data_IF_631153564817
#
_entry.id   IF_631153564817
#
_cell.length_a   1.000
_cell.length_b   1.000
_cell.length_c   1.000
_cell.angle_alpha   90.00
_cell.angle_beta   90.00
_cell.angle_gamma   90.00
#
_symmetry.space_group_name_H-M   'P 1'
#
loop_
_entity.id
_entity.type
_entity.pdbx_description
1 polymer ?
#
# COMPACT_ATOMS: atom_id res chain seq x y z
N UNK A 1 -10.55 1.43 -19.73
CA UNK A 1 -9.86 0.96 -18.17
C UNK A 1 -11.10 0.19 -17.97
N UNK A 2 -11.56 -0.71 -17.63
CA UNK A 2 -12.77 -1.85 -16.86
C UNK A 2 -12.22 -1.67 -15.23
N UNK A 3 -13.63 -1.92 -14.77
CA UNK A 3 -12.98 -2.30 -12.77
C UNK A 3 -12.10 -3.29 -12.86
N UNK A 4 -12.01 -4.20 -13.42
CA UNK A 4 -11.35 -5.40 -13.48
C UNK A 4 -9.76 -5.28 -12.92
N UNK A 5 -9.43 -4.41 -14.03
CA UNK A 5 -8.28 -3.75 -14.41
C UNK A 5 -7.61 -2.96 -13.47
N UNK A 6 -8.44 -2.00 -12.93
CA UNK A 6 -8.08 -1.19 -11.84
C UNK A 6 -7.80 -1.71 -10.31
N UNK A 7 -8.73 -2.78 -10.32
CA UNK A 7 -8.63 -3.65 -9.22
C UNK A 7 -7.11 -4.53 -9.32
N UNK A 8 -6.49 -5.19 -10.62
CA UNK A 8 -5.49 -6.06 -10.76
C UNK A 8 -3.94 -4.52 -10.31
N UNK A 9 -3.94 -3.27 -10.74
CA UNK A 9 -3.18 -2.64 -10.97
C UNK A 9 -3.14 -1.99 -9.27
N UNK A 10 -4.40 -1.94 -8.60
CA UNK A 10 -3.81 -1.71 -7.23
C UNK A 10 -3.62 -2.81 -6.49
N UNK A 11 -4.00 -4.34 -7.26
CA UNK A 11 -3.58 -5.33 -6.32
C UNK A 11 -2.07 -5.42 -6.54
N UNK A 12 -1.29 -5.38 -7.45
CA UNK A 12 0.14 -5.10 -7.95
C UNK A 12 0.45 -4.39 -6.87
N UNK A 13 0.18 -3.13 -7.15
CA UNK A 13 1.08 -1.37 -6.30
C UNK A 13 1.15 -2.14 -4.45
N UNK A 14 0.19 -2.97 -4.18
CA UNK A 14 0.05 -3.27 -2.52
C UNK A 14 0.59 -4.44 -2.42
N UNK A 15 0.65 -5.69 -3.44
CA UNK A 15 2.06 -6.42 -3.47
C UNK A 15 3.34 -5.91 -3.59
N UNK A 16 4.19 -4.90 -4.23
CA UNK A 16 5.61 -4.83 -4.59
C UNK A 16 5.66 -3.99 -3.49
N UNK A 17 5.29 -3.01 -2.97
CA UNK A 17 5.47 -2.13 -1.71
C UNK A 17 6.07 -2.87 -0.44
N UNK A 18 4.85 -3.67 -0.17
CA UNK A 18 5.90 -4.60 0.74
C UNK A 18 6.75 -5.09 0.80
N UNK A 19 6.86 -5.81 -0.67
CA UNK A 19 8.12 -6.24 -0.92
C UNK A 19 9.57 -5.40 -0.82
N UNK A 20 9.67 -4.23 -1.43
CA UNK A 20 10.16 -3.09 -1.04
C UNK A 20 10.70 -2.83 0.65
N UNK A 21 9.46 -2.65 1.01
CA UNK A 21 9.86 -2.46 2.47
C UNK A 21 10.39 -3.36 3.39
N UNK A 22 10.00 -5.07 3.14
CA UNK A 22 10.69 -6.20 3.27
C UNK A 22 12.15 -6.32 3.28
N UNK A 23 12.70 -5.85 1.57
CA UNK A 23 14.10 -6.01 1.28
C UNK A 23 14.88 -4.67 2.03
N UNK A 24 14.70 -3.45 2.10
CA UNK A 24 15.34 -2.67 2.91
C UNK A 24 15.06 -2.78 4.45
N UNK A 25 14.29 -3.47 5.08
CA UNK A 25 14.70 -3.40 6.75
C UNK A 25 15.29 -4.53 7.14
N UNK A 26 15.26 -5.87 6.10
CA UNK A 26 15.88 -7.04 6.66
C UNK A 26 17.36 -7.31 6.01
N UNK A 27 17.05 -7.37 4.73
CA UNK A 27 18.46 -7.33 3.57
C UNK A 27 19.25 -5.85 3.59
N UNK A 28 18.55 -4.96 3.58
CA UNK A 28 19.85 -3.42 3.89
C UNK A 28 19.32 -2.86 5.23
N UNK A 29 19.21 -3.71 6.07
CA UNK A 29 18.83 -2.86 7.73
C UNK A 29 19.75 -1.69 7.55
N UNK A 30 21.18 -2.15 7.48
CA UNK A 30 22.34 -1.00 8.11
C UNK A 30 21.99 0.72 6.51
N UNK A 31 21.49 0.53 6.28
CA UNK A 31 21.14 1.93 5.09
C UNK A 31 19.72 2.02 5.89
N UNK A 32 19.01 1.31 6.31
CA UNK A 32 17.80 1.58 7.01
C UNK A 32 17.80 2.39 8.50
N UNK A 33 18.01 1.64 8.94
CA UNK A 33 18.22 2.33 10.65
C UNK A 33 19.51 3.19 11.07
N UNK A 34 19.67 4.04 11.62
CA UNK A 34 20.99 5.20 12.49
C UNK A 34 21.59 4.03 12.84
N UNK A 35 23.42 4.46 12.57
CA UNK A 35 24.09 3.83 12.88
C UNK A 35 24.69 3.34 14.36
N UNK A 36 23.58 3.76 15.27
CA UNK A 36 23.43 3.92 16.30
C UNK A 36 22.25 3.87 17.17
N UNK A 37 21.27 2.83 16.67
CA UNK A 37 19.99 1.99 16.82
C UNK A 37 20.82 1.16 17.75
N UNK A 38 19.74 0.62 18.51
CA UNK A 38 20.31 -0.20 19.61
C UNK A 38 19.50 -1.64 18.56
N UNK A 39 19.78 -2.59 18.84
CA UNK A 39 19.38 -4.06 18.82
C UNK A 39 18.27 -4.09 18.86
N UNK A 40 17.53 -3.64 20.18
CA UNK A 40 15.76 -3.70 20.33
C UNK A 40 15.26 -3.06 19.44
N UNK A 41 15.92 -1.94 19.51
CA UNK A 41 14.93 -0.75 18.42
C UNK A 41 14.91 -1.41 16.83
N UNK A 42 16.26 -1.72 16.49
CA UNK A 42 16.18 -2.26 15.02
C UNK A 42 14.98 -4.06 15.22
N UNK A 43 14.64 -4.69 16.18
CA UNK A 43 14.27 -5.48 15.82
C UNK A 43 12.56 -5.16 16.37
N UNK A 44 12.40 -4.27 16.86
CA UNK A 44 10.71 -3.37 16.84
C UNK A 44 10.57 -3.12 15.77
N UNK A 45 11.57 -2.42 14.75
CA UNK A 45 11.58 -1.83 13.69
C UNK A 45 10.65 -2.89 12.44
N UNK A 46 12.37 -4.55 12.72
CA UNK A 46 11.66 -5.33 11.49
C UNK A 46 10.26 -5.90 11.96
N UNK A 47 9.92 -5.84 13.07
CA UNK A 47 8.35 -6.41 13.70
C UNK A 47 7.35 -6.12 12.71
N UNK A 48 7.46 -4.87 13.64
CA UNK A 48 6.54 -3.68 12.43
C UNK A 48 6.31 -3.23 11.16
N UNK A 49 7.75 -3.82 10.71
CA UNK A 49 7.90 -3.89 8.97
C UNK A 49 7.01 -5.22 8.49
N UNK A 50 7.36 -6.06 9.32
CA UNK A 50 6.95 -7.46 8.89
C UNK A 50 5.29 -7.58 8.81
N UNK A 51 4.25 -6.67 9.78
CA UNK A 51 2.80 -6.68 10.46
C UNK A 51 2.43 -6.08 9.29
N UNK A 52 3.24 -4.52 8.47
CA UNK A 52 2.81 -4.04 7.55
C UNK A 52 2.89 -4.95 6.28
N UNK A 53 4.21 -5.49 6.59
CA UNK A 53 4.28 -6.51 4.66
C UNK A 53 2.84 -7.25 4.70
N UNK A 54 2.74 -7.96 5.80
CA UNK A 54 1.71 -8.80 5.94
C UNK A 54 0.07 -8.59 5.64
N UNK A 55 -0.19 -7.03 5.92
CA UNK A 55 -1.47 -6.66 5.70
C UNK A 55 -1.37 -6.28 4.39
N UNK A 56 -0.61 -5.21 3.79
CA UNK A 56 -0.45 -4.90 2.25
C UNK A 56 -0.41 -6.02 1.67
N UNK A 57 0.00 -7.65 1.88
CA UNK A 57 0.09 -8.51 1.04
C UNK A 57 -1.24 -9.44 0.96
N UNK A 58 -1.75 -9.11 2.41
CA UNK A 58 -3.27 -9.48 1.94
C UNK A 58 -4.27 -8.67 0.94
N UNK A 59 -4.25 -7.33 1.48
CA UNK A 59 -4.74 -6.09 1.05
C UNK A 59 -5.01 -6.21 -0.58
N UNK A 60 -3.39 -6.62 -1.02
CA UNK A 60 -3.22 -6.91 -2.52
C UNK A 60 -3.80 -7.95 -3.09
N UNK A 61 -3.93 -9.27 -2.38
CA UNK A 61 -4.47 -10.69 -2.86
C UNK A 61 -5.99 -10.43 -2.38
N UNK A 62 -6.62 -9.46 -1.61
CA UNK A 62 -7.69 -9.36 -2.18
C UNK A 62 -8.30 -8.26 -3.17
N UNK A 63 -7.55 -7.32 -3.18
CA UNK A 63 -8.28 -6.55 -4.55
C UNK A 63 -8.12 -7.21 -5.51
N UNK A 64 -6.71 -8.42 -5.60
CA UNK A 64 -6.84 -9.14 -7.12
C UNK A 64 -8.15 -10.12 -6.99
N UNK A 65 -8.32 -10.31 -5.92
CA UNK A 65 -9.67 -11.44 -6.12
C UNK A 65 -10.69 -10.39 -6.12
N UNK A 66 -10.87 -9.41 -6.18
CA UNK A 66 -11.94 -8.05 -5.76
C UNK A 66 -12.01 -7.99 -7.93
N UNK A 67 -11.23 -8.62 -8.75
CA UNK A 67 -11.48 -8.00 -10.29
C UNK A 67 -12.17 -9.02 -10.60
N UNK A 68 -12.56 -10.30 -9.68
CA UNK A 68 -13.35 -11.63 -9.84
C UNK A 68 -14.66 -10.88 -10.36
N UNK A 69 -15.36 -9.93 -9.08
CA UNK A 69 -16.36 -9.57 -9.06
C UNK A 69 -17.20 -8.71 -10.41
N UNK A 70 -18.53 -9.40 -10.50
CA UNK A 70 -19.24 -9.40 -11.82
C UNK A 70 -20.58 -8.29 -11.81
N UNK A 71 -20.74 -7.88 -10.18
CA UNK A 71 -21.38 -6.62 -10.27
C UNK A 71 -21.08 -5.53 -10.33
N UNK A 72 -21.16 -4.78 -11.00
CA UNK A 72 -20.80 -2.64 -10.77
C UNK A 72 -20.96 -2.59 -9.41
N UNK A 73 -21.74 -2.58 -8.78
CA UNK A 73 -22.52 -1.87 -7.35
C UNK A 73 -21.29 -2.43 -6.76
N UNK A 74 -21.39 -3.65 -6.24
CA UNK A 74 -20.64 -4.00 -5.57
C UNK A 74 -18.98 -4.24 -5.60
N UNK A 75 -18.51 -3.86 -7.07
CA UNK A 75 -17.06 -3.45 -7.79
C UNK A 75 -17.22 -2.04 -7.06
N UNK A 76 -17.57 -0.92 -7.12
CA UNK A 76 -17.94 0.32 -6.69
C UNK A 76 -17.70 0.43 -5.19
N UNK A 77 -18.11 -0.52 -4.65
CA UNK A 77 -18.06 -0.43 -3.07
C UNK A 77 -16.82 -0.43 -2.49
N UNK A 78 -16.05 -1.81 -3.19
CA UNK A 78 -14.88 -2.60 -3.16
C UNK A 78 -13.64 -1.25 -3.02
N UNK A 79 -14.07 -0.97 -4.14
CA UNK A 79 -13.08 0.73 -4.56
C UNK A 79 -13.11 1.62 -3.31
N UNK A 80 -13.89 1.71 -2.78
CA UNK A 80 -14.40 2.56 -1.50
C UNK A 80 -13.28 1.96 -0.56
N UNK A 81 -13.25 1.12 -0.40
CA UNK A 81 -12.32 0.11 0.78
C UNK A 81 -10.71 0.54 0.34
N UNK A 82 -10.51 0.13 -0.95
CA UNK A 82 -9.08 0.81 -1.63
C UNK A 82 -8.73 2.12 -1.74
N UNK A 83 -9.87 2.80 -1.82
CA UNK A 83 -9.74 4.25 -1.63
C UNK A 83 -9.37 4.75 -0.17
N UNK A 84 -10.00 4.17 0.86
CA UNK A 84 -9.88 4.60 2.04
C UNK A 84 -8.47 4.21 2.36
N UNK A 85 -8.08 2.86 2.65
CA UNK A 85 -7.10 2.40 3.15
C UNK A 85 -6.00 2.83 2.14
N UNK A 86 -5.17 3.36 1.02
CA UNK A 86 -4.63 3.70 0.41
C UNK A 86 -4.50 5.54 0.88
N UNK A 87 -5.67 6.14 1.14
CA UNK A 87 -5.50 7.56 2.09
C UNK A 87 -5.00 7.18 2.92
N UNK A 88 -5.39 6.62 4.19
CA UNK A 88 -5.12 6.20 5.34
C UNK A 88 -3.48 6.15 5.40
N UNK A 89 -2.89 5.30 4.24
CA UNK A 89 -1.34 4.93 4.13
C UNK A 89 -1.03 6.04 3.73
N UNK A 90 -0.75 7.39 2.81
CA UNK A 90 -0.72 8.33 2.61
C UNK A 90 -0.48 9.40 3.84
N UNK A 91 -1.54 9.24 4.42
CA UNK A 91 -1.96 10.32 5.77
C UNK A 91 -0.73 9.59 6.62
N UNK A 92 -0.57 8.28 6.97
CA UNK A 92 0.71 7.85 7.78
C UNK A 92 1.91 8.46 7.42
N UNK A 93 1.97 7.97 5.91
CA UNK A 93 3.23 8.91 5.37
C UNK A 93 3.46 10.36 5.88
N UNK A 94 2.57 11.00 5.61
CA UNK A 94 2.34 12.47 6.02
C UNK A 94 2.93 13.09 7.63
N UNK A 95 1.68 11.80 8.18
CA UNK A 95 2.37 12.35 9.84
C UNK A 95 3.76 11.86 10.10
N UNK A 96 4.04 10.75 9.23
CA UNK A 96 5.81 10.27 9.40
C UNK A 96 6.51 11.23 9.35
N UNK A 97 6.47 11.56 8.09
CA UNK A 97 7.48 12.93 7.81
C UNK A 97 7.26 14.00 8.79
N UNK A 98 6.21 14.56 9.12
CA UNK A 98 6.55 15.54 10.14
C UNK A 98 6.48 15.51 11.13
N UNK A 99 6.02 14.16 11.95
CA UNK A 99 6.58 13.49 13.53
C UNK A 99 8.27 13.69 13.76
N UNK A 100 8.55 12.87 13.14
CA UNK A 100 9.61 11.93 13.04
C UNK A 100 10.64 12.20 11.56
N UNK A 101 10.49 12.72 10.82
CA UNK A 101 11.51 13.21 9.52
C UNK A 101 11.75 12.13 8.90
N UNK A 102 11.11 10.77 8.53
CA UNK A 102 10.96 9.99 8.36
C UNK A 102 9.96 9.28 7.31
N UNK A 103 10.11 8.92 5.78
CA UNK A 103 9.05 9.28 4.80
C UNK A 103 9.81 8.04 4.12
N UNK A 104 9.07 6.99 3.84
CA UNK A 104 9.09 5.91 2.32
C UNK A 104 9.52 6.58 1.33
N UNK A 105 10.52 6.06 0.57
CA UNK A 105 11.04 6.69 -0.62
C UNK A 105 10.02 6.98 -1.81
N UNK A 106 10.09 7.73 -2.80
CA UNK A 106 9.14 8.66 -3.73
C UNK A 106 8.14 7.97 -4.40
N UNK A 107 8.43 6.70 -5.19
CA UNK A 107 8.35 5.54 -5.90
C UNK A 107 7.16 5.23 -5.43
N UNK A 108 6.98 4.93 -3.70
CA UNK A 108 6.36 3.96 -2.57
C UNK A 108 4.78 5.21 -2.81
N UNK A 109 5.15 6.55 -2.46
CA UNK A 109 4.42 7.49 -2.44
C UNK A 109 3.43 7.83 -3.71
N UNK A 110 3.98 7.49 -4.70
CA UNK A 110 3.14 7.65 -6.13
C UNK A 110 2.44 6.29 -6.43
N UNK A 111 2.79 5.13 -5.47
CA UNK A 111 2.16 4.16 -6.17
C UNK A 111 0.85 4.46 -5.13
N UNK A 112 1.22 4.76 -3.91
CA UNK A 112 -0.43 4.13 -2.77
C UNK A 112 -1.31 6.23 -3.89
N UNK A 113 -0.45 6.96 -3.92
CA UNK A 113 -1.39 8.18 -4.76
C UNK A 113 -1.94 7.16 -5.64
N UNK A 114 -1.31 6.67 -6.91
CA UNK A 114 -1.72 6.37 -7.58
C UNK A 114 -3.29 4.80 -7.77
N UNK A 115 -2.89 4.06 -6.86
CA UNK A 115 -3.70 3.52 -6.18
C UNK A 115 -5.10 4.01 -5.64
N UNK A 116 -5.16 5.24 -4.30
CA UNK A 116 -5.57 5.98 -4.61
C UNK A 116 -6.59 6.78 -5.32
N UNK A 117 -5.92 7.10 -6.57
CA UNK A 117 -6.41 7.83 -7.47
C UNK A 117 -7.47 7.07 -8.62
N UNK A 118 -6.73 5.82 -8.50
CA UNK A 118 -7.28 4.94 -9.89
C UNK A 118 -8.40 4.60 -9.09
N UNK A 119 -8.31 3.97 -7.89
CA UNK A 119 -9.90 3.65 -7.18
C UNK A 119 -11.01 4.73 -7.16
N UNK A 120 -10.70 6.28 -6.85
CA UNK A 120 -11.75 7.05 -7.05
C UNK A 120 -12.07 6.93 -8.69
N UNK A 121 -11.44 6.87 -9.93
CA UNK A 121 -11.61 6.82 -10.90
C UNK A 121 -12.37 6.08 -11.42
N UNK A 122 -12.05 4.96 -11.01
CA UNK A 122 -13.02 3.38 -10.88
C UNK A 122 -14.48 3.77 -10.26
N UNK A 123 -14.25 4.24 -9.08
CA UNK A 123 -16.12 4.57 -8.60
C UNK A 123 -16.68 5.02 -9.31
N UNK A 124 -15.91 6.64 -9.72
CA UNK A 124 -17.33 7.76 -10.11
C UNK A 124 -17.52 8.07 -11.92
N UNK A 125 -16.37 7.35 -12.47
CA UNK A 125 -16.19 7.23 -14.26
C UNK A 125 -16.50 5.91 -14.57
N UNK A 126 -16.30 4.55 -13.77
CA UNK A 126 -16.06 3.30 -14.74
C UNK A 126 -17.66 2.56 -14.17
N UNK A 127 -18.39 2.19 -15.67
CA UNK A 127 -19.56 1.58 -15.27
C UNK A 127 -19.52 0.16 -16.38
N UNK A 128 -18.17 -0.46 -16.49
CA UNK A 128 -17.82 -1.48 -17.17
C UNK A 128 -16.93 -2.16 -16.87
N UNK A 129 -17.19 -3.58 -16.56
CA UNK A 129 -16.38 -4.57 -16.00
C UNK A 129 -15.11 -4.69 -16.83
#
# INVERSE_FOLDING_TARGET
MGLANIFRICGVIFLIFPLGLFLNVHIFTDSWFVENATDEHIELGKTMANILCALCFGLGILFLLSSFIKEVASSKLVLIGVTVSSASLLLSFIINEIGFSGSPPIPVWVGIALACALSLYGRFRVNRI
#
